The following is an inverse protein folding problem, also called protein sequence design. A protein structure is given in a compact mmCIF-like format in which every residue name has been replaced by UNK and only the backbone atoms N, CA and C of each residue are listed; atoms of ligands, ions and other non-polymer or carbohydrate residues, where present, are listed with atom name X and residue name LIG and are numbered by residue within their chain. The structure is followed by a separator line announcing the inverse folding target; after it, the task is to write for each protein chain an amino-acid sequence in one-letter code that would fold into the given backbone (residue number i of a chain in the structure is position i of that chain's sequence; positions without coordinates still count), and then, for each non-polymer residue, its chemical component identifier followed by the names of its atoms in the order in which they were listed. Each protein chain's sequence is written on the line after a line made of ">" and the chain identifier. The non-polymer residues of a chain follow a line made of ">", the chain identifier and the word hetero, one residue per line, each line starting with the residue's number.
data_IF_587293953531
#
_entry.id   IF_587293953531
#
_cell.length_a   1.000
_cell.length_b   1.000
_cell.length_c   1.000
_cell.angle_alpha   90.00
_cell.angle_beta   90.00
_cell.angle_gamma   90.00
#
_symmetry.space_group_name_H-M   'P 1'
#
loop_
_entity.id
_entity.type
_entity.pdbx_description
1 polymer ?
#
# COMPACT_ATOMS: atom_id res chain seq x y z
N UNK A 1 -18.61 4.39 -2.03
CA UNK A 1 -18.72 3.48 -3.09
C UNK A 1 -18.10 2.72 -4.38
N UNK A 2 -17.20 2.75 -3.89
CA UNK A 2 -15.68 2.22 -4.67
C UNK A 2 -15.11 0.77 -4.69
N UNK A 3 -15.27 0.73 -2.97
CA UNK A 3 -15.03 -0.69 -2.00
C UNK A 3 -16.00 -1.90 -2.74
N UNK A 4 -17.09 -1.42 -3.19
CA UNK A 4 -18.35 -2.76 -3.06
C UNK A 4 -17.86 -3.20 -4.52
N UNK A 5 -17.26 -2.46 -5.41
CA UNK A 5 -16.54 -3.47 -6.80
C UNK A 5 -15.24 -4.40 -6.34
N UNK A 6 -14.68 -3.99 -5.72
CA UNK A 6 -13.03 -5.16 -4.60
C UNK A 6 -13.60 -6.08 -3.72
N UNK A 7 -14.80 -5.49 -2.92
CA UNK A 7 -14.63 -6.63 -1.99
C UNK A 7 -16.27 -6.58 -1.57
N UNK A 8 -17.06 -7.81 -1.51
CA UNK A 8 -18.09 -7.86 -0.59
C UNK A 8 -18.16 -7.59 0.80
N UNK A 9 -19.06 -6.88 1.39
CA UNK A 9 -18.94 -6.70 3.11
C UNK A 9 -20.62 -7.06 3.65
N UNK A 10 -19.79 -8.21 4.53
CA UNK A 10 -21.07 -8.65 5.38
C UNK A 10 -21.00 -8.26 7.35
N UNK A 11 -22.07 -8.39 7.64
CA UNK A 11 -21.91 -8.58 8.91
C UNK A 11 -21.33 -9.94 9.38
N UNK A 12 -20.46 -9.91 10.58
CA UNK A 12 -19.99 -11.65 10.78
C UNK A 12 -20.24 -11.52 11.82
N UNK A 13 -20.94 -10.44 12.82
CA UNK A 13 -21.57 -10.83 14.27
C UNK A 13 -21.02 -9.66 15.24
N UNK A 14 -21.04 -9.94 16.26
CA UNK A 14 -20.61 -8.86 17.17
C UNK A 14 -19.33 -9.51 18.10
N UNK A 15 -18.68 -8.95 18.88
CA UNK A 15 -17.39 -8.93 19.66
C UNK A 15 -17.39 -7.73 20.69
N UNK A 16 -16.91 -7.80 21.61
CA UNK A 16 -16.21 -7.03 23.23
C UNK A 16 -14.67 -7.04 22.68
N UNK A 17 -14.49 -5.32 22.17
CA UNK A 17 -12.91 -4.84 22.22
C UNK A 17 -12.64 -3.92 23.13
N UNK A 18 -11.38 -4.23 24.03
CA UNK A 18 -10.85 -2.85 24.45
C UNK A 18 -12.41 -2.60 25.68
N UNK A 19 -13.00 -3.61 26.24
CA UNK A 19 -14.29 -3.74 26.80
C UNK A 19 -15.49 -2.97 26.34
N UNK A 20 -15.40 -2.34 25.05
CA UNK A 20 -16.73 -2.06 24.17
C UNK A 20 -17.25 -2.83 23.64
N UNK A 21 -18.50 -2.85 22.99
CA UNK A 21 -19.42 -3.61 21.79
C UNK A 21 -19.09 -3.18 20.76
N UNK A 22 -18.56 -4.01 19.90
CA UNK A 22 -18.49 -3.96 18.26
C UNK A 22 -19.37 -4.90 17.68
N UNK A 23 -19.27 -4.44 16.60
CA UNK A 23 -19.79 -4.93 15.76
C UNK A 23 -18.84 -5.71 14.58
N UNK A 24 -18.94 -6.56 14.21
CA UNK A 24 -17.86 -7.34 13.00
C UNK A 24 -18.42 -7.66 11.72
N UNK A 25 -17.49 -6.64 11.18
CA UNK A 25 -17.51 -6.70 9.63
C UNK A 25 -16.67 -7.40 9.33
N UNK A 26 -17.41 -8.22 7.79
CA UNK A 26 -16.23 -9.31 7.31
C UNK A 26 -15.78 -8.71 5.68
N UNK A 27 -14.71 -8.49 5.76
CA UNK A 27 -14.44 -8.22 4.04
C UNK A 27 -14.48 -8.97 3.21
N UNK A 28 -14.53 -9.72 2.37
CA UNK A 28 -14.61 -10.83 1.71
C UNK A 28 -13.82 -9.99 0.38
N UNK A 29 -12.37 -10.33 -0.80
CA UNK A 29 -12.21 -10.08 -1.41
C UNK A 29 -13.23 -10.62 -2.90
N UNK A 30 -13.72 -10.21 -3.64
CA UNK A 30 -14.31 -10.55 -5.02
C UNK A 30 -13.60 -11.30 -5.93
N UNK A 31 -12.80 -11.43 -5.68
CA UNK A 31 -11.52 -11.97 -6.78
C UNK A 31 -10.14 -12.52 -5.60
N UNK A 32 -8.98 -13.23 -6.05
CA UNK A 32 -7.96 -13.84 -5.79
C UNK A 32 -7.35 -13.28 -5.68
N UNK A 33 -6.83 -11.98 -5.53
CA UNK A 33 -5.69 -11.26 -6.12
C UNK A 33 -5.46 -10.23 -4.70
N UNK A 34 -6.21 -10.17 -3.80
CA UNK A 34 -5.87 -8.96 -2.46
C UNK A 34 -6.51 -10.03 -1.54
N UNK A 35 -5.65 -9.73 0.02
CA UNK A 35 -6.43 -10.04 1.01
C UNK A 35 -7.67 -9.84 1.94
N UNK A 36 -8.07 -10.49 2.77
CA UNK A 36 -9.56 -9.72 2.95
C UNK A 36 -9.30 -9.53 4.37
N UNK A 37 -9.85 -8.73 5.23
CA UNK A 37 -10.67 -8.30 6.59
C UNK A 37 -11.08 -8.73 7.39
N UNK A 38 -11.27 -8.83 8.49
CA UNK A 38 -12.29 -8.80 9.62
C UNK A 38 -12.21 -7.63 9.84
N UNK A 39 -12.72 -6.49 10.41
CA UNK A 39 -12.92 -5.24 11.19
C UNK A 39 -14.16 -5.21 12.43
N UNK A 40 -13.81 -5.24 13.58
CA UNK A 40 -14.44 -4.61 14.68
C UNK A 40 -14.87 -2.79 15.26
N UNK A 41 -16.31 -2.71 14.49
CA UNK A 41 -17.03 -1.22 14.60
C UNK A 41 -17.00 -0.97 16.10
N UNK A 42 -17.20 0.00 16.22
CA UNK A 42 -17.78 0.30 17.97
C UNK A 42 -18.64 0.94 17.70
N UNK A 43 -19.37 0.05 18.35
CA UNK A 43 -21.06 0.06 18.57
C UNK A 43 -21.89 2.17 18.88
N UNK A 44 -20.77 2.02 19.46
CA UNK A 44 -21.25 3.73 19.98
C UNK A 44 -20.43 5.11 19.25
N UNK A 45 -19.02 4.34 19.24
CA UNK A 45 -18.31 5.75 18.21
C UNK A 45 -18.27 5.68 16.99
N UNK A 46 -18.38 4.40 16.66
CA UNK A 46 -18.01 4.16 14.63
C UNK A 46 -16.34 3.99 14.99
N UNK A 47 -15.43 3.95 15.83
CA UNK A 47 -14.18 3.90 15.58
C UNK A 47 -13.65 2.20 15.54
N UNK A 48 -12.67 1.71 14.15
CA UNK A 48 -12.39 0.80 13.82
C UNK A 48 -11.51 0.39 15.40
N UNK A 49 -12.03 -0.58 16.33
CA UNK A 49 -11.38 -1.61 17.33
C UNK A 49 -10.12 -2.23 16.97
N UNK A 50 -10.83 -2.63 16.30
CA UNK A 50 -9.82 -3.81 15.84
C UNK A 50 -9.97 -4.20 13.96
N UNK A 51 -8.59 -4.58 13.38
CA UNK A 51 -8.18 -4.91 12.20
C UNK A 51 -7.84 -6.19 12.38
N UNK A 52 -7.87 -7.25 11.34
CA UNK A 52 -7.66 -8.68 11.49
C UNK A 52 -7.30 -9.09 9.71
N UNK A 53 -6.51 -9.25 9.37
CA UNK A 53 -5.73 -9.35 7.89
C UNK A 53 -5.69 -10.49 7.73
N UNK A 54 -6.34 -11.42 6.82
CA UNK A 54 -6.61 -12.47 6.47
C UNK A 54 -6.23 -13.34 5.13
N UNK A 55 -5.28 -14.24 5.16
CA UNK A 55 -5.11 -14.73 3.96
C UNK A 55 -5.86 -15.18 3.05
N UNK A 56 -5.44 -15.43 1.93
CA UNK A 56 -6.64 -16.37 0.92
C UNK A 56 -7.33 -17.34 1.25
N UNK A 57 -6.46 -18.22 2.24
CA UNK A 57 -7.78 -19.48 2.88
C UNK A 57 -7.87 -19.15 4.40
N UNK A 58 -8.42 -17.90 4.31
CA UNK A 58 -8.98 -17.37 6.01
C UNK A 58 -8.22 -17.20 6.40
N UNK A 59 -7.08 -17.48 6.74
CA UNK A 59 -5.81 -17.82 8.45
C UNK A 59 -5.65 -16.19 8.62
N UNK A 60 -5.33 -15.49 9.66
CA UNK A 60 -5.20 -14.38 10.00
C UNK A 60 -3.81 -14.50 9.96
N UNK A 61 -3.04 -13.18 9.40
CA UNK A 61 -1.80 -13.11 8.96
C UNK A 61 -1.59 -11.69 9.99
N UNK A 62 -2.07 -10.74 10.31
CA UNK A 62 -1.67 -9.77 10.86
C UNK A 62 -3.04 -9.72 11.97
N UNK A 63 -2.86 -8.76 13.05
CA UNK A 63 -4.05 -8.35 14.01
C UNK A 63 -3.31 -7.08 14.40
N UNK A 64 -4.04 -5.94 14.04
CA UNK A 64 -4.47 -4.56 14.98
C UNK A 64 -5.17 -4.89 15.57
N UNK A 65 -5.14 -4.07 17.18
CA UNK A 65 -6.13 -3.89 18.07
C UNK A 65 -6.10 -3.08 19.17
N UNK A 66 -7.17 -2.81 19.93
CA UNK A 66 -6.98 -1.48 21.13
C UNK A 66 -6.79 -2.35 22.03
N UNK A 67 -5.95 -2.16 22.99
CA UNK A 67 -5.79 -2.87 24.65
C UNK A 67 -7.13 -1.73 25.61
N UNK A 68 -6.89 -0.60 25.10
CA UNK A 68 -7.83 0.18 25.88
C UNK A 68 -7.69 1.18 25.27
N UNK A 69 -8.65 1.79 25.28
CA UNK A 69 -9.19 3.50 24.56
C UNK A 69 -10.40 4.46 25.24
N UNK A 70 -10.37 5.13 25.60
CA UNK A 70 -11.53 6.11 26.41
C UNK A 70 -11.74 6.73 24.79
N UNK A 71 -13.17 6.91 24.62
CA UNK A 71 -13.44 7.90 23.51
C UNK A 71 -14.16 8.92 23.75
N UNK A 72 -13.95 10.14 23.96
CA UNK A 72 -14.44 11.63 24.50
C UNK A 72 -13.38 12.24 25.28
N UNK A 73 -13.65 13.15 26.12
CA UNK A 73 -12.66 13.75 27.16
C UNK A 73 -13.01 15.17 26.63
N UNK A 74 -12.43 15.90 27.31
CA UNK A 74 -11.85 17.24 27.11
C UNK A 74 -10.28 17.83 26.85
N UNK A 75 -10.55 17.75 25.58
CA UNK A 75 -9.30 18.40 24.35
C UNK A 75 -8.43 19.13 25.05
N UNK A 76 -9.04 20.19 25.70
CA UNK A 76 -8.32 21.78 26.41
C UNK A 76 -7.72 20.92 26.92
N UNK A 77 -7.50 19.57 27.96
CA UNK A 77 -6.45 19.15 28.90
C UNK A 77 -5.86 18.16 28.55
N UNK A 78 -5.58 17.76 27.66
CA UNK A 78 -5.25 16.89 27.08
C UNK A 78 -3.72 17.57 26.71
N UNK A 79 -2.61 17.74 27.58
CA UNK A 79 -1.30 17.67 27.32
C UNK A 79 -0.52 17.03 26.57
N UNK A 80 -0.78 17.56 25.22
CA UNK A 80 0.09 16.52 24.22
C UNK A 80 1.45 16.86 24.81
N UNK A 81 2.31 16.08 25.18
CA UNK A 81 3.58 16.54 25.27
C UNK A 81 4.23 16.62 24.56
N UNK A 82 4.74 17.48 24.44
CA UNK A 82 6.06 18.59 23.55
C UNK A 82 7.27 17.39 23.80
N UNK A 83 7.16 16.23 23.30
CA UNK A 83 8.21 15.01 23.57
C UNK A 83 9.38 15.55 22.35
N UNK A 84 10.26 15.98 22.64
CA UNK A 84 11.44 16.19 22.28
C UNK A 84 12.01 14.37 21.55
N UNK A 85 11.01 13.90 20.33
CA UNK A 85 11.69 12.96 20.54
C UNK A 85 12.85 13.51 19.26
N UNK A 86 13.76 13.49 19.89
CA UNK A 86 15.13 13.39 18.76
C UNK A 86 15.14 12.47 17.80
N UNK A 87 13.96 12.28 17.24
CA UNK A 87 14.29 12.38 15.18
C UNK A 87 15.02 13.49 14.78
N UNK A 88 15.90 13.21 14.01
CA UNK A 88 17.41 14.27 14.15
C UNK A 88 16.54 15.14 12.95
N UNK A 89 15.63 15.93 13.45
CA UNK A 89 15.14 17.46 12.54
C UNK A 89 16.20 17.69 13.48
N UNK A 90 17.09 17.92 11.95
CA UNK A 90 17.39 19.77 11.54
C UNK A 90 16.54 20.44 11.54
N UNK A 91 16.31 21.17 12.32
CA UNK A 91 15.13 22.52 12.21
C UNK A 91 15.35 22.88 10.93
N UNK A 92 15.54 22.56 9.92
CA UNK A 92 15.97 22.81 8.34
C UNK A 92 16.08 21.30 7.66
N UNK A 93 15.21 20.26 7.81
CA UNK A 93 14.67 19.11 7.03
C UNK A 93 13.56 19.99 7.00
N UNK A 94 13.43 21.19 5.94
CA UNK A 94 12.71 21.35 4.76
C UNK A 94 12.70 20.15 4.48
N UNK A 95 11.66 19.14 4.61
CA UNK A 95 11.00 18.41 2.87
C UNK A 95 10.62 19.69 2.67
N UNK A 96 11.15 20.45 1.50
CA UNK A 96 11.03 21.52 0.47
C UNK A 96 9.43 20.52 -0.33
N UNK A 97 8.30 20.26 0.62
CA UNK A 97 7.25 20.91 0.50
C UNK A 97 7.49 22.31 -0.68
N UNK A 98 7.63 21.91 -1.89
CA UNK A 98 7.31 22.70 -2.95
C UNK A 98 5.76 23.09 -3.24
N UNK A 99 5.57 23.89 -2.00
CA UNK A 99 3.96 24.08 -2.72
C UNK A 99 3.30 24.04 -4.33
N UNK A 100 4.23 22.96 -4.98
CA UNK A 100 3.28 22.63 -5.95
C UNK A 100 3.07 21.35 -5.95
N UNK A 101 1.64 21.60 -6.27
CA UNK A 101 0.89 20.11 -5.98
C UNK A 101 1.78 18.92 -6.12
N UNK A 102 1.61 17.88 -5.67
CA UNK A 102 2.54 16.91 -5.91
C UNK A 102 2.51 16.50 -7.01
N UNK A 103 3.68 16.79 -7.97
CA UNK A 103 4.10 17.26 -9.32
C UNK A 103 4.18 15.47 -9.51
N UNK A 104 3.23 14.87 -10.43
CA UNK A 104 3.60 13.33 -10.59
C UNK A 104 4.41 13.85 -11.60
N UNK A 105 5.99 12.96 -11.87
CA UNK A 105 6.36 12.87 -12.73
C UNK A 105 5.66 12.56 -14.12
N UNK A 106 6.55 13.25 -15.24
CA UNK A 106 5.52 12.67 -16.30
C UNK A 106 6.26 11.16 -16.19
N UNK A 107 4.51 10.37 -16.96
CA UNK A 107 4.69 8.89 -16.68
C UNK A 107 5.73 8.23 -17.56
N UNK A 108 6.39 7.37 -17.10
CA UNK A 108 7.78 7.29 -18.00
C UNK A 108 7.30 5.45 -17.76
N UNK A 109 6.69 4.80 -17.14
CA UNK A 109 6.22 3.47 -16.81
C UNK A 109 4.46 3.27 -16.44
N UNK A 110 3.78 1.99 -17.37
CA UNK A 110 2.50 1.82 -17.09
C UNK A 110 2.27 0.76 -16.47
N UNK A 111 1.65 0.52 -15.88
CA UNK A 111 1.82 -1.09 -15.50
C UNK A 111 0.41 -1.69 -16.37
N UNK A 112 0.30 -2.45 -17.48
CA UNK A 112 -0.68 -3.15 -18.21
C UNK A 112 -1.51 -3.81 -17.63
N UNK A 113 -1.36 -4.50 -16.13
CA UNK A 113 -2.13 -4.77 -15.75
C UNK A 113 -2.60 -4.63 -14.11
N UNK A 114 -3.52 -4.36 -13.88
CA UNK A 114 -3.60 -4.50 -12.08
C UNK A 114 -5.22 -4.99 -11.47
N UNK A 115 -5.20 -5.04 -10.62
CA UNK A 115 -6.25 -5.45 -9.75
C UNK A 115 -7.15 -4.87 -9.93
N UNK A 116 -8.67 -5.32 -10.11
CA UNK A 116 -9.96 -4.64 -10.41
C UNK A 116 -10.02 -3.51 -9.24
N UNK A 117 -10.04 -2.17 -9.15
CA UNK A 117 -10.31 -1.15 -8.10
C UNK A 117 -8.63 -0.59 -7.38
N UNK A 118 -7.72 -1.21 -8.00
CA UNK A 118 -6.32 -0.43 -7.77
C UNK A 118 -6.41 0.95 -8.51
N UNK A 119 -5.77 1.93 -8.14
CA UNK A 119 -5.59 3.27 -8.95
C UNK A 119 -4.22 3.82 -8.28
N UNK A 120 -3.81 4.44 -9.02
CA UNK A 120 -2.64 5.23 -9.19
C UNK A 120 -2.24 6.28 -8.00
N UNK A 121 -1.96 6.16 -6.97
CA UNK A 121 -2.49 7.27 -5.89
C UNK A 121 -0.66 8.19 -5.87
N UNK A 122 0.17 7.73 -6.72
CA UNK A 122 1.62 8.99 -6.59
C UNK A 122 2.59 8.01 -7.15
N UNK A 123 3.28 8.74 -7.96
CA UNK A 123 4.32 8.15 -8.70
C UNK A 123 5.52 9.48 -8.03
N UNK A 124 7.34 9.21 -8.42
CA UNK A 124 8.13 9.97 -7.88
C UNK A 124 9.49 9.23 -8.81
N UNK A 125 9.87 9.98 -9.78
CA UNK A 125 11.80 9.81 -10.17
C UNK A 125 12.35 10.36 -8.77
N UNK A 126 13.51 9.26 -8.68
CA UNK A 126 14.53 9.44 -7.81
C UNK A 126 15.50 10.84 -8.08
N UNK A 127 16.70 11.65 -7.68
CA UNK A 127 17.18 12.68 -7.70
C UNK A 127 17.90 12.48 -8.71
N UNK A 128 18.36 10.75 -8.87
CA UNK A 128 19.85 10.39 -9.88
C UNK A 128 19.01 10.24 -11.32
N UNK A 129 17.39 9.91 -11.53
CA UNK A 129 16.47 9.64 -12.33
C UNK A 129 16.91 8.02 -12.50
N UNK A 130 17.55 7.03 -12.08
CA UNK A 130 18.32 6.15 -11.78
C UNK A 130 17.01 5.04 -11.31
N UNK A 131 15.70 5.32 -10.73
CA UNK A 131 14.63 4.59 -10.02
C UNK A 131 13.31 5.36 -9.95
N UNK A 132 12.12 4.71 -10.76
CA UNK A 132 11.10 5.01 -11.03
C UNK A 132 10.09 4.20 -10.05
N UNK A 133 9.34 5.16 -9.42
CA UNK A 133 8.54 4.28 -8.14
C UNK A 133 6.54 5.01 -8.56
N UNK A 134 6.14 4.42 -8.51
CA UNK A 134 4.47 4.25 -8.75
C UNK A 134 3.57 3.64 -7.49
N UNK A 135 3.02 4.42 -6.73
CA UNK A 135 2.18 3.55 -5.53
C UNK A 135 0.36 3.60 -6.15
N UNK A 136 0.17 2.40 -5.70
CA UNK A 136 -1.28 2.26 -6.23
C UNK A 136 -2.12 1.64 -4.82
N UNK A 137 -3.48 2.23 -4.73
CA UNK A 137 -4.11 1.73 -3.73
C UNK A 137 -5.47 1.30 -4.26
N UNK A 138 -6.61 0.47 -3.73
CA UNK A 138 -7.64 0.22 -4.09
C UNK A 138 -8.34 0.95 -3.00
N UNK A 139 -8.18 1.24 -1.84
CA UNK A 139 -8.99 1.88 -1.01
C UNK A 139 -8.41 0.85 0.92
N UNK A 140 -8.05 -0.04 0.12
CA UNK A 140 -7.60 -1.14 1.91
C UNK A 140 -6.36 -0.98 1.77
N UNK A 141 -5.73 -1.89 0.22
CA UNK A 141 -4.38 -2.25 0.34
C UNK A 141 -3.76 -1.08 -0.27
N UNK A 142 -2.15 -1.48 -0.03
CA UNK A 142 -1.12 -0.45 -0.82
C UNK A 142 -0.06 -1.19 -1.54
N UNK A 143 0.03 -0.89 -2.71
CA UNK A 143 1.73 -1.71 -3.29
C UNK A 143 2.12 -0.66 -4.09
N UNK A 144 3.71 -1.03 -3.70
CA UNK A 144 4.57 0.22 -4.69
C UNK A 144 4.93 -0.70 -5.68
N UNK A 145 5.22 0.17 -6.48
CA UNK A 145 6.46 -0.69 -8.04
C UNK A 145 7.13 0.05 -7.87
N UNK A 146 8.40 -0.56 -8.19
CA UNK A 146 9.49 -0.16 -8.51
C UNK A 146 10.48 -0.18 -9.71
N UNK A 147 10.60 0.85 -10.03
CA UNK A 147 11.52 0.32 -11.53
C UNK A 147 12.95 1.14 -11.41
N UNK A 148 13.48 0.23 -11.77
CA UNK A 148 15.24 0.85 -12.21
C UNK A 148 15.69 0.88 -13.51
N UNK A 149 16.78 1.37 -13.84
CA UNK A 149 17.12 2.15 -14.93
C UNK A 149 17.75 0.35 -15.25
N UNK A 150 18.19 0.63 -16.53
CA UNK A 150 19.53 -0.98 -16.75
C UNK A 150 20.53 -0.58 -16.26
N UNK A 151 21.31 1.14 -15.95
CA UNK A 151 23.05 1.32 -15.81
C UNK A 151 22.87 0.73 -14.06
N UNK A 152 21.86 0.65 -13.62
CA UNK A 152 21.33 1.04 -11.60
C UNK A 152 20.67 -0.53 -11.65
N UNK A 153 20.49 -1.43 -12.55
CA UNK A 153 19.83 -2.65 -12.33
C UNK A 153 20.59 -3.63 -11.68
N UNK A 154 20.22 -3.63 -10.52
CA UNK A 154 20.96 -4.68 -9.81
C UNK A 154 21.59 -6.12 -10.21
N UNK A 155 22.66 -6.61 -9.88
CA UNK A 155 22.72 -7.72 -10.42
C UNK A 155 22.32 -9.19 -9.36
N UNK A 156 20.94 -8.42 -8.90
CA UNK A 156 20.42 -9.64 -7.85
C UNK A 156 19.57 -10.63 -8.65
N UNK A 157 19.61 -12.14 -7.73
CA UNK A 157 18.49 -12.90 -8.89
C UNK A 157 17.04 -12.42 -8.31
N UNK A 158 16.17 -13.01 -9.58
CA UNK A 158 14.84 -12.63 -9.19
C UNK A 158 14.55 -13.40 -7.50
N UNK A 159 13.93 -12.60 -6.67
CA UNK A 159 13.49 -13.50 -5.73
C UNK A 159 12.03 -13.25 -4.75
N UNK A 160 11.51 -13.45 -3.99
CA UNK A 160 10.15 -13.26 -3.33
C UNK A 160 10.34 -13.53 -2.16
N UNK A 161 10.17 -12.50 -1.30
CA UNK A 161 10.53 -12.06 0.44
C UNK A 161 8.73 -11.78 0.64
N UNK A 162 8.23 -12.79 1.82
CA UNK A 162 7.50 -12.31 2.57
C UNK A 162 7.56 -12.10 3.99
N UNK A 163 6.78 -10.96 4.75
CA UNK A 163 7.21 -10.81 6.05
C UNK A 163 5.94 -10.11 6.51
N UNK A 164 5.09 -10.74 7.27
CA UNK A 164 3.76 -10.92 7.78
C UNK A 164 2.79 -10.76 6.70
N UNK A 165 2.16 -9.85 6.08
CA UNK A 165 1.49 -9.42 5.22
C UNK A 165 2.16 -9.20 3.60
N UNK A 166 2.88 -8.37 4.35
CA UNK A 166 3.69 -7.71 3.37
C UNK A 166 4.76 -8.35 2.28
N UNK A 167 4.53 -8.74 1.55
CA UNK A 167 5.12 -9.52 0.19
C UNK A 167 6.31 -8.20 -0.28
N UNK A 168 7.30 -8.36 -0.63
CA UNK A 168 8.69 -7.97 -1.44
C UNK A 168 8.92 -8.96 -2.61
N UNK A 169 8.50 -8.39 -4.02
CA UNK A 169 9.14 -9.23 -4.97
C UNK A 169 10.18 -8.42 -5.67
N UNK A 170 10.90 -9.18 -6.43
CA UNK A 170 12.28 -8.74 -7.28
C UNK A 170 12.18 -9.62 -8.46
N UNK A 171 12.21 -8.79 -9.57
CA UNK A 171 12.04 -9.66 -10.88
C UNK A 171 12.65 -8.54 -11.76
N UNK A 172 13.28 -9.12 -12.81
CA UNK A 172 14.16 -9.43 -14.22
C UNK A 172 12.76 -9.06 -15.30
N UNK A 173 12.71 -7.82 -15.69
CA UNK A 173 11.46 -8.34 -16.92
C UNK A 173 12.49 -7.34 -18.16
N UNK A 174 12.06 -8.06 -19.38
CA UNK A 174 12.45 -8.11 -20.70
C UNK A 174 11.71 -6.73 -21.44
N UNK A 175 12.02 -5.88 -21.51
CA UNK A 175 11.17 -4.27 -21.95
C UNK A 175 12.80 -4.01 -22.86
N UNK A 176 11.87 -3.84 -24.51
CA UNK A 176 12.81 -3.49 -25.48
C UNK A 176 14.41 -4.07 -25.37
N UNK A 177 14.39 -5.25 -25.63
CA UNK A 177 15.58 -6.20 -25.41
C UNK A 177 16.47 -5.84 -24.22
N UNK A 178 16.18 -4.91 -23.14
CA UNK A 178 17.00 -5.02 -21.93
C UNK A 178 16.25 -5.84 -20.93
N UNK A 179 17.10 -6.17 -19.96
CA UNK A 179 16.62 -6.92 -18.85
C UNK A 179 16.91 -5.26 -17.76
N UNK A 180 15.34 -5.05 -17.32
CA UNK A 180 15.71 -3.94 -15.89
C UNK A 180 14.67 -4.88 -15.09
N UNK A 181 15.50 -4.24 -13.46
CA UNK A 181 14.75 -4.69 -12.54
C UNK A 181 13.50 -3.96 -11.61
N UNK A 182 12.43 -5.17 -11.89
CA UNK A 182 11.29 -4.36 -11.23
C UNK A 182 11.05 -4.76 -10.02
N UNK A 183 10.87 -4.21 -8.89
CA UNK A 183 10.57 -4.56 -7.22
C UNK A 183 8.76 -3.72 -7.02
N UNK A 184 8.36 -5.15 -6.57
CA UNK A 184 6.83 -4.73 -6.39
C UNK A 184 6.64 -5.56 -4.14
N UNK A 185 5.95 -3.91 -3.53
CA UNK A 185 6.11 -4.12 -2.26
C UNK A 185 4.93 -3.89 -1.87
N UNK A 186 4.13 -4.47 -0.82
CA UNK A 186 2.93 -4.90 -0.54
C UNK A 186 2.34 -5.49 0.21
N UNK A 187 0.79 -5.52 0.58
CA UNK A 187 0.00 -5.93 1.04
C UNK A 187 -0.93 -6.84 0.64
N UNK A 188 -0.12 -7.61 -0.71
CA UNK A 188 -1.15 -8.33 -1.74
C UNK A 188 -0.39 -10.11 -1.50
N UNK A 189 -0.91 -10.56 -2.19
CA UNK A 189 -0.48 -12.28 -2.27
C UNK A 189 0.45 -12.07 -3.83
N UNK A 190 2.01 -13.02 -3.34
CA UNK A 190 2.86 -12.97 -4.48
C UNK A 190 2.61 -13.39 -5.47
N UNK A 191 1.19 -14.14 -6.25
CA UNK A 191 1.14 -13.90 -7.63
C UNK A 191 0.70 -12.94 -8.10
N UNK A 192 -0.09 -12.15 -7.70
CA UNK A 192 -0.55 -10.40 -7.92
C UNK A 192 0.31 -10.02 -7.80
N UNK A 193 1.84 -9.77 -7.32
CA UNK A 193 2.87 -8.83 -7.18
C UNK A 193 3.90 -9.56 -8.45
N UNK A 194 3.69 -10.24 -9.09
CA UNK A 194 4.67 -11.47 -10.31
C UNK A 194 3.42 -10.83 -11.22
N UNK A 195 2.33 -10.71 -11.48
CA UNK A 195 1.85 -10.92 -12.52
C UNK A 195 2.11 -9.06 -12.86
N UNK A 196 1.69 -8.24 -11.84
CA UNK A 196 1.83 -6.39 -11.71
C UNK A 196 3.39 -6.40 -12.25
N UNK A 197 4.16 -7.25 -11.89
CA UNK A 197 5.66 -6.95 -12.92
C UNK A 197 5.99 -7.45 -13.78
N UNK A 198 5.39 -8.39 -14.48
CA UNK A 198 5.33 -9.14 -15.77
C UNK A 198 4.15 -7.90 -16.80
N UNK A 199 3.36 -7.25 -16.38
CA UNK A 199 2.40 -6.15 -17.13
C UNK A 199 3.06 -5.32 -17.24
N UNK A 200 4.22 -4.85 -16.61
CA UNK A 200 4.97 -3.23 -16.62
C UNK A 200 5.49 -3.14 -18.45
N UNK A 201 5.08 -1.86 -18.75
CA UNK A 201 5.63 -1.33 -20.12
C UNK A 201 6.12 -0.26 -19.94
N UNK A 202 6.72 0.55 -20.84
CA UNK A 202 7.64 1.77 -20.72
C UNK A 202 6.32 2.53 -21.72
N UNK A 203 6.16 3.58 -20.95
CA UNK A 203 5.38 4.51 -22.18
C UNK A 203 6.64 5.37 -23.05
N UNK A 204 5.31 5.71 -24.45
CA UNK A 204 6.06 5.99 -25.62
C UNK A 204 6.58 7.60 -25.16
N UNK A 205 7.75 7.47 -25.60
CA UNK A 205 8.15 8.86 -25.28
C UNK A 205 7.71 9.89 -26.57
N UNK A 206 6.98 10.71 -26.48
CA UNK A 206 6.14 11.61 -26.85
C UNK A 206 6.80 12.58 -27.99
N UNK A 207 8.07 12.94 -27.65
CA UNK A 207 9.18 13.13 -28.44
C UNK A 207 9.61 12.84 -29.24
N UNK A 208 9.60 11.78 -29.87
CA UNK A 208 10.31 11.14 -30.78
C UNK A 208 9.16 10.63 -31.92
N UNK A 209 9.04 11.73 -32.98
CA UNK A 209 8.18 11.19 -34.54
C UNK A 209 9.55 10.81 -34.67
N UNK A 210 8.87 9.94 -35.79
CA UNK A 210 10.27 9.42 -37.01
C UNK A 210 10.04 10.30 -37.88
#
# INVERSE_FOLDING_TARGET
>A
MQLKRSYSIEIAGSARIAGREATLLMLRPNDAWRYGYVVAIDKKSGLMLQSVLLSLSGKPMERFQFVEISVGGDLDSVEIPSGSYNLGVNERADCEISDSPLKQDAPKWQTGWLPTGFVMTGSQLDRDGDQYSMVFSDGLAVLTVFVESVETSIKVPPFLAKSGATVALVSKVLVDGSFITVSVVGEIPGDTAKRIAESLTPLPDLGKTP
#
